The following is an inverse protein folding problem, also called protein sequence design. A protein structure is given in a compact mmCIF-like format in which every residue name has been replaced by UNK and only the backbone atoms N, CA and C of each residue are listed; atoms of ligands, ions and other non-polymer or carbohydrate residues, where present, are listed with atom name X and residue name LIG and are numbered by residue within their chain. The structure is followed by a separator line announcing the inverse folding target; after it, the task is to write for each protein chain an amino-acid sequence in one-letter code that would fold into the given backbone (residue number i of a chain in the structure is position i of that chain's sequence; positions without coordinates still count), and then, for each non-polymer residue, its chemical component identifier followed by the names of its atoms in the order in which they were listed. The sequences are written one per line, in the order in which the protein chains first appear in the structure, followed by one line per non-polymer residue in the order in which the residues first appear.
data_IF_298706318122
#
_entry.id   IF_298706318122
#
_cell.length_a   1.000
_cell.length_b   1.000
_cell.length_c   1.000
_cell.angle_alpha   90.00
_cell.angle_beta   90.00
_cell.angle_gamma   90.00
#
_symmetry.space_group_name_H-M   'P 1'
#
loop_
_entity.id
_entity.type
_entity.pdbx_description
1 polymer ?
#
# COMPACT_ATOMS: atom_id res chain seq x y z
N UNK A 1 -9.93 -9.47 1.18
CA UNK A 1 -10.99 -10.19 0.49
C UNK A 1 -10.03 -10.47 -0.90
N UNK A 2 -10.01 -11.56 -1.73
CA UNK A 2 -9.98 -11.77 -2.87
C UNK A 2 -10.78 -11.79 -3.74
N UNK A 3 -10.40 -10.95 -5.03
CA UNK A 3 -11.36 -10.72 -6.19
C UNK A 3 -11.03 -11.51 -7.63
N UNK A 4 -11.69 -12.33 -8.10
CA UNK A 4 -10.94 -13.00 -9.33
C UNK A 4 -10.90 -11.70 -10.62
N UNK A 5 -9.79 -12.36 -11.25
CA UNK A 5 -10.09 -11.36 -12.38
C UNK A 5 -9.71 -12.42 -14.06
N UNK A 6 -10.86 -12.12 -14.71
CA UNK A 6 -10.80 -13.11 -15.63
C UNK A 6 -10.72 -12.95 -16.94
N UNK A 7 -9.56 -11.42 -17.16
CA UNK A 7 -9.30 -10.81 -18.49
C UNK A 7 -7.17 -10.83 -18.38
N UNK A 8 -6.75 -11.85 -18.48
CA UNK A 8 -5.26 -11.65 -18.45
C UNK A 8 -4.50 -10.42 -19.46
N UNK A 9 -4.97 -9.82 -20.06
CA UNK A 9 -4.58 -8.91 -21.11
C UNK A 9 -4.71 -7.35 -20.26
N UNK A 10 -5.74 -7.34 -19.48
CA UNK A 10 -5.69 -5.96 -18.97
C UNK A 10 -5.88 -6.05 -17.37
N UNK A 11 -5.14 -6.24 -17.21
CA UNK A 11 -4.52 -6.35 -15.25
C UNK A 11 -5.14 -5.15 -14.58
N UNK A 12 -4.52 -3.79 -15.31
CA UNK A 12 -5.50 -2.71 -13.94
C UNK A 12 -5.67 -1.97 -15.33
N UNK A 13 -7.41 -1.98 -15.61
CA UNK A 13 -8.14 -1.57 -16.23
C UNK A 13 -8.31 0.16 -16.57
N UNK A 14 -7.88 0.69 -17.71
CA UNK A 14 -7.81 2.11 -18.04
C UNK A 14 -9.48 2.68 -17.43
N UNK A 15 -10.39 1.29 -17.78
CA UNK A 15 -11.87 2.06 -16.80
C UNK A 15 -12.88 0.91 -15.70
N UNK A 16 -13.12 1.88 -15.15
CA UNK A 16 -13.44 0.94 -13.71
C UNK A 16 -14.27 -0.19 -14.40
N UNK A 17 -13.85 -1.33 -13.60
CA UNK A 17 -14.36 -3.00 -14.18
C UNK A 17 -14.94 -3.41 -12.70
N UNK A 18 -15.36 -4.32 -12.78
CA UNK A 18 -15.77 -4.97 -11.44
C UNK A 18 -15.59 -6.54 -11.25
N UNK A 19 -15.08 -6.95 -10.72
CA UNK A 19 -14.31 -8.52 -9.94
C UNK A 19 -15.80 -9.11 -9.55
N UNK A 20 -15.59 -10.30 -9.58
CA UNK A 20 -15.94 -11.08 -8.33
C UNK A 20 -15.75 -11.37 -7.32
N UNK A 21 -15.92 -11.25 -6.26
CA UNK A 21 -15.70 -11.95 -4.82
C UNK A 21 -15.47 -13.75 -4.80
N UNK A 22 -14.05 -13.58 -5.15
CA UNK A 22 -13.57 -15.38 -5.30
C UNK A 22 -13.81 -15.64 -3.60
N UNK A 23 -13.07 -14.79 -2.67
CA UNK A 23 -13.17 -15.61 -0.97
C UNK A 23 -12.68 -14.59 -0.16
N UNK A 24 -12.75 -14.84 1.02
CA UNK A 24 -12.72 -13.81 2.36
C UNK A 24 -11.78 -14.37 3.04
N UNK A 25 -10.84 -14.35 3.77
CA UNK A 25 -9.85 -14.57 4.57
C UNK A 25 -9.80 -14.04 6.00
N UNK A 26 -10.27 -14.46 7.04
CA UNK A 26 -9.80 -14.11 8.33
C UNK A 26 -8.46 -14.69 8.67
N UNK A 27 -7.53 -13.79 8.80
CA UNK A 27 -5.64 -13.66 9.43
C UNK A 27 -5.96 -13.90 10.67
N UNK A 28 -5.17 -14.61 11.21
CA UNK A 28 -4.68 -14.36 12.70
C UNK A 28 -3.57 -13.79 12.74
N UNK A 29 -3.01 -13.07 13.45
CA UNK A 29 -1.85 -12.51 14.28
C UNK A 29 -0.50 -13.44 14.03
N UNK A 30 0.23 -13.53 13.07
CA UNK A 30 1.77 -14.33 13.37
C UNK A 30 2.54 -13.85 14.51
N UNK A 31 2.63 -12.46 14.36
CA UNK A 31 3.63 -12.13 15.10
C UNK A 31 3.76 -10.37 15.50
N UNK A 32 4.42 -10.27 16.45
CA UNK A 32 3.87 -8.74 16.88
C UNK A 32 5.67 -8.44 17.53
N UNK A 33 6.10 -7.84 16.88
CA UNK A 33 7.39 -7.11 17.03
C UNK A 33 7.20 -5.43 17.52
N UNK A 34 8.25 -5.37 18.76
CA UNK A 34 8.32 -4.08 19.05
C UNK A 34 9.44 -3.23 18.35
N UNK A 35 9.41 -2.18 17.02
CA UNK A 35 10.11 -1.71 16.66
C UNK A 35 10.59 -0.58 17.18
N UNK A 36 12.12 -0.65 17.61
CA UNK A 36 12.84 0.35 18.19
C UNK A 36 13.47 1.06 17.13
N UNK A 37 12.72 2.60 17.48
CA UNK A 37 13.32 3.64 16.73
C UNK A 37 14.54 4.33 17.51
N UNK A 38 15.53 3.91 16.96
CA UNK A 38 16.36 4.87 17.04
C UNK A 38 16.04 6.16 16.37
N UNK A 39 16.44 7.12 17.33
CA UNK A 39 16.02 8.61 17.59
C UNK A 39 17.12 8.78 16.48
N UNK A 40 16.85 9.98 15.49
CA UNK A 40 18.24 10.52 15.34
C UNK A 40 18.65 11.21 16.41
N UNK A 41 20.70 11.71 16.20
CA UNK A 41 20.99 11.97 16.90
C UNK A 41 20.49 13.86 16.98
N UNK A 42 19.58 14.37 18.42
CA UNK A 42 18.91 15.66 18.06
C UNK A 42 17.39 15.67 18.40
N UNK A 43 16.90 14.21 17.68
CA UNK A 43 15.99 14.58 17.96
C UNK A 43 15.33 14.01 19.65
N UNK A 44 14.56 14.58 20.07
CA UNK A 44 13.84 14.23 21.08
C UNK A 44 12.57 13.97 20.54
N UNK A 45 11.82 12.89 19.89
CA UNK A 45 10.63 11.76 19.93
C UNK A 45 10.27 11.89 21.36
N UNK A 46 8.95 12.20 21.64
CA UNK A 46 8.59 12.16 22.96
C UNK A 46 8.11 10.85 23.61
N UNK A 47 8.90 10.63 24.88
CA UNK A 47 9.55 8.91 25.32
C UNK A 47 8.34 7.76 25.40
N UNK A 48 6.86 8.73 24.56
CA UNK A 48 5.99 7.18 24.86
C UNK A 48 5.86 7.09 23.28
N UNK A 49 5.92 7.06 22.15
CA UNK A 49 5.73 6.45 21.20
C UNK A 49 6.13 5.44 20.92
N UNK A 50 6.16 4.33 20.92
CA UNK A 50 5.57 2.55 20.49
C UNK A 50 5.01 2.34 19.50
N UNK A 51 6.21 2.25 18.64
CA UNK A 51 5.69 1.55 16.75
C UNK A 51 5.41 -0.18 17.40
N UNK A 52 4.69 -0.49 16.93
CA UNK A 52 4.35 -2.11 17.15
C UNK A 52 4.64 -2.88 14.83
N UNK A 53 5.52 -3.66 15.17
CA UNK A 53 5.04 -4.53 13.91
C UNK A 53 4.12 -6.04 13.68
N UNK A 54 2.88 -5.91 13.11
CA UNK A 54 2.25 -7.21 13.24
C UNK A 54 1.72 -7.25 12.00
N UNK A 55 2.17 -8.58 11.96
CA UNK A 55 2.29 -9.08 10.43
C UNK A 55 0.85 -10.41 10.73
N UNK A 56 0.53 -10.52 9.76
CA UNK A 56 -0.86 -11.58 9.61
C UNK A 56 -0.48 -12.22 8.02
N UNK A 57 -0.45 -13.64 8.73
CA UNK A 57 -0.02 -14.64 7.71
C UNK A 57 -0.82 -15.70 7.28
N UNK A 58 -1.30 -16.51 6.34
CA UNK A 58 -2.05 -17.18 5.50
C UNK A 58 -1.74 -18.06 4.45
N UNK A 59 -1.96 -19.09 4.39
CA UNK A 59 -2.08 -20.03 3.28
C UNK A 59 -3.73 -20.16 2.71
N UNK A 60 -3.78 -20.17 1.32
CA UNK A 60 -4.85 -20.11 0.63
C UNK A 60 -4.43 -21.33 -0.82
N UNK A 61 -5.33 -21.86 -1.10
CA UNK A 61 -5.55 -22.62 -2.35
C UNK A 61 -6.12 -21.80 -3.15
N UNK A 62 -5.33 -21.73 -4.42
CA UNK A 62 -6.07 -20.72 -5.30
C UNK A 62 -6.83 -21.42 -6.29
N UNK A 63 -6.27 -22.63 -6.68
CA UNK A 63 -6.48 -23.92 -7.46
C UNK A 63 -8.19 -24.01 -7.69
N UNK A 64 -8.87 -23.96 -6.49
CA UNK A 64 -10.46 -24.45 -6.28
C UNK A 64 -11.16 -22.93 -7.25
N UNK A 65 -10.75 -22.22 -8.33
CA UNK A 65 -10.92 -20.83 -8.88
C UNK A 65 -12.14 -21.31 -9.97
N UNK A 66 -12.62 -22.66 -10.42
CA UNK A 66 -13.73 -22.93 -10.95
C UNK A 66 -13.37 -22.29 -11.97
N UNK A 67 -12.46 -21.38 -12.92
CA UNK A 67 -11.98 -20.23 -14.29
C UNK A 67 -12.12 -19.27 -14.19
N UNK A 68 -12.63 -18.25 -12.49
CA UNK A 68 -12.80 -17.32 -13.15
C UNK A 68 -11.86 -16.23 -12.80
N UNK A 69 -10.59 -17.10 -12.67
CA UNK A 69 -9.21 -16.23 -12.63
C UNK A 69 -8.18 -16.06 -13.44
N UNK A 70 -8.41 -16.23 -14.69
CA UNK A 70 -8.03 -16.44 -16.15
C UNK A 70 -6.65 -15.25 -15.95
N UNK A 71 -7.13 -14.44 -15.49
CA UNK A 71 -6.31 -12.56 -15.41
C UNK A 71 -5.56 -12.73 -14.13
N UNK A 72 -5.45 -13.88 -12.91
CA UNK A 72 -5.30 -13.38 -11.68
C UNK A 72 -6.04 -13.25 -11.10
N UNK A 73 -5.05 -12.43 -9.43
CA UNK A 73 -6.35 -12.24 -8.72
C UNK A 73 -5.87 -10.84 -7.83
N UNK A 74 -7.04 -9.92 -7.44
CA UNK A 74 -7.00 -8.98 -6.81
C UNK A 74 -7.10 -8.88 -5.40
N UNK A 75 -5.96 -8.93 -4.57
CA UNK A 75 -6.06 -9.04 -3.32
C UNK A 75 -6.31 -7.87 -2.44
N UNK A 76 -7.28 -7.67 -1.23
CA UNK A 76 -7.51 -6.36 -0.53
C UNK A 76 -7.77 -6.71 0.88
N UNK A 77 -7.01 -5.52 1.29
CA UNK A 77 -7.62 -5.63 3.06
C UNK A 77 -7.53 -4.03 3.44
N UNK A 78 -8.56 -3.80 3.88
CA UNK A 78 -9.26 -2.60 4.33
C UNK A 78 -9.77 -2.14 5.43
N UNK A 79 -9.38 -1.34 5.86
CA UNK A 79 -9.44 -0.67 7.14
C UNK A 79 -10.19 0.44 7.05
N UNK A 80 -10.76 0.96 8.40
CA UNK A 80 -11.26 2.41 8.58
C UNK A 80 -10.96 2.93 10.24
N UNK A 81 -10.91 3.70 10.43
CA UNK A 81 -10.33 5.00 9.49
C UNK A 81 -8.89 5.67 9.48
N UNK A 82 -8.38 6.56 8.64
CA UNK A 82 -7.12 7.00 9.16
C UNK A 82 -7.36 7.50 10.31
N UNK A 83 -5.78 8.02 10.51
CA UNK A 83 -6.01 9.34 12.18
C UNK A 83 -6.30 10.40 11.74
N UNK A 84 -6.98 10.75 12.22
CA UNK A 84 -7.73 12.66 12.31
C UNK A 84 -6.37 13.46 11.94
N UNK A 85 -5.45 13.37 12.71
CA UNK A 85 -4.45 14.41 12.64
C UNK A 85 -3.66 14.26 11.15
N UNK A 86 -3.71 14.02 10.13
CA UNK A 86 -3.63 13.87 8.86
C UNK A 86 -3.59 14.74 8.32
N UNK A 87 -2.88 15.69 7.63
CA UNK A 87 -2.64 17.11 7.24
C UNK A 87 -3.00 16.76 5.71
N UNK A 88 -2.58 16.19 5.25
CA UNK A 88 -2.67 15.79 3.05
C UNK A 88 -3.84 15.19 2.81
N UNK A 89 -4.53 14.55 3.60
CA UNK A 89 -5.97 13.87 3.66
C UNK A 89 -7.34 14.84 3.40
N UNK A 90 -8.02 14.86 2.64
CA UNK A 90 -9.45 15.36 3.07
C UNK A 90 -10.28 15.03 3.79
N UNK A 91 -11.21 14.74 4.97
CA UNK A 91 -11.06 14.01 5.73
C UNK A 91 -11.01 12.66 6.24
N UNK A 92 -9.46 12.61 6.93
CA UNK A 92 -8.61 11.62 7.08
C UNK A 92 -9.70 10.33 7.85
N UNK A 93 -10.17 11.05 8.80
CA UNK A 93 -11.33 10.30 9.94
C UNK A 93 -12.17 9.70 9.60
N UNK A 94 -13.02 10.72 8.63
CA UNK A 94 -14.11 9.78 7.79
C UNK A 94 -13.88 8.59 6.50
N UNK A 95 -12.21 8.66 6.08
CA UNK A 95 -11.66 8.58 4.67
C UNK A 95 -11.22 6.79 5.67
N UNK A 96 -11.34 5.27 4.65
CA UNK A 96 -10.71 4.18 4.72
C UNK A 96 -9.80 3.97 3.93
N UNK A 97 -8.86 3.06 4.30
CA UNK A 97 -7.48 2.72 3.43
C UNK A 97 -7.75 1.19 3.07
N UNK A 98 -7.27 1.28 1.72
CA UNK A 98 -6.89 -0.16 1.38
C UNK A 98 -5.53 -0.27 0.86
N UNK A 99 -5.12 -1.29 1.30
CA UNK A 99 -3.86 -2.21 0.98
C UNK A 99 -4.55 -3.54 -0.11
N UNK A 100 -3.14 -3.18 -1.57
CA UNK A 100 -3.87 -3.78 -2.32
C UNK A 100 -2.34 -4.34 -3.23
N UNK A 101 -2.78 -5.80 -3.69
CA UNK A 101 -1.99 -6.23 -4.44
C UNK A 101 -2.67 -7.19 -5.47
N UNK A 102 -2.45 -6.93 -6.75
CA UNK A 102 -2.79 -7.88 -7.93
C UNK A 102 -2.00 -9.38 -8.08
N UNK A 103 -2.11 -10.69 -7.90
CA UNK A 103 -1.52 -11.50 -8.08
C UNK A 103 -1.49 -12.35 -9.23
N UNK A 104 -0.93 -12.52 -10.07
CA UNK A 104 -0.79 -13.00 -11.30
C UNK A 104 -1.79 -14.57 -11.67
N UNK A 105 -1.92 -15.34 -12.55
CA UNK A 105 -2.88 -16.31 -12.64
C UNK A 105 -1.76 -17.63 -12.06
N UNK A 106 -2.10 -18.53 -11.21
CA UNK A 106 -1.30 -19.32 -10.69
C UNK A 106 -0.45 -20.08 -11.82
N UNK A 107 -0.70 -20.25 -12.71
CA UNK A 107 0.28 -20.95 -13.84
C UNK A 107 1.71 -20.25 -13.84
N UNK A 108 1.48 -19.04 -13.91
CA UNK A 108 3.13 -17.96 -14.06
C UNK A 108 3.66 -18.31 -13.55
N UNK A 109 3.63 -19.23 -11.66
CA UNK A 109 4.51 -19.55 -10.93
C UNK A 109 4.96 -18.08 -10.50
N UNK A 110 4.92 -17.17 -9.70
CA UNK A 110 5.31 -15.86 -9.13
C UNK A 110 5.16 -16.03 -8.15
N UNK A 111 6.65 -15.45 -7.19
CA UNK A 111 6.40 -15.17 -5.59
C UNK A 111 6.52 -13.13 -5.82
N UNK A 112 5.78 -12.93 -4.77
CA UNK A 112 5.81 -11.45 -5.38
C UNK A 112 6.85 -10.54 -4.05
N UNK A 113 7.08 -9.67 -4.53
CA UNK A 113 8.37 -9.05 -4.32
C UNK A 113 7.93 -8.67 -2.86
N UNK A 114 9.27 -8.89 -1.27
CA UNK A 114 9.62 -8.36 -0.28
C UNK A 114 9.93 -7.62 -0.24
N UNK A 115 9.18 -6.41 0.63
CA UNK A 115 10.00 -5.07 0.85
C UNK A 115 10.84 -5.32 2.20
N UNK A 116 12.29 -4.61 1.94
CA UNK A 116 13.55 -5.78 2.80
C UNK A 116 13.46 -4.03 4.30
N UNK A 117 12.70 -3.70 4.42
CA UNK A 117 12.84 -2.69 5.23
C UNK A 117 11.16 -2.33 5.77
N UNK A 118 11.19 -2.19 7.22
CA UNK A 118 9.90 -1.60 7.89
C UNK A 118 9.73 0.24 7.27
N UNK A 119 8.86 0.75 6.80
CA UNK A 119 9.02 1.97 6.64
C UNK A 119 9.49 2.84 7.84
N UNK A 120 10.01 4.02 7.09
CA UNK A 120 10.30 4.62 8.70
C UNK A 120 8.92 5.74 8.78
N UNK A 121 8.71 6.24 10.27
CA UNK A 121 7.77 6.94 10.75
C UNK A 121 8.38 8.15 10.68
N UNK A 122 9.52 8.41 11.07
CA UNK A 122 9.76 10.04 11.11
C UNK A 122 10.85 10.47 10.42
N UNK A 123 10.59 11.82 10.30
CA UNK A 123 11.26 12.64 9.50
C UNK A 123 11.46 14.50 10.17
N UNK A 124 12.47 14.84 9.90
CA UNK A 124 12.78 16.07 10.67
C UNK A 124 12.21 17.30 9.75
N UNK A 125 11.92 18.07 10.03
CA UNK A 125 11.70 19.50 9.75
C UNK A 125 12.56 19.97 8.83
N UNK A 126 12.46 20.19 7.91
CA UNK A 126 13.42 21.57 7.40
C UNK A 126 14.32 20.44 6.55
N UNK A 127 14.96 18.97 7.12
CA UNK A 127 15.58 18.32 6.64
C UNK A 127 15.45 17.58 5.43
N UNK A 128 16.46 16.85 4.45
CA UNK A 128 16.42 16.21 3.17
C UNK A 128 16.29 14.58 3.85
N UNK A 129 15.29 13.57 4.00
CA UNK A 129 15.59 12.66 4.99
C UNK A 129 15.49 11.49 3.72
N UNK A 130 16.29 10.04 3.46
CA UNK A 130 16.30 9.16 2.54
C UNK A 130 15.95 8.30 3.15
N UNK A 131 14.78 7.37 3.05
CA UNK A 131 14.58 6.37 3.27
C UNK A 131 14.45 4.99 2.24
N UNK A 132 14.45 3.75 2.76
CA UNK A 132 14.84 2.67 2.10
C UNK A 132 13.25 2.17 1.90
N UNK A 133 12.65 1.90 0.54
CA UNK A 133 11.28 1.84 0.07
C UNK A 133 11.57 0.63 -0.68
N UNK A 134 12.75 -0.11 -0.66
CA UNK A 134 13.30 -1.10 -1.62
C UNK A 134 12.83 -2.60 -1.16
N UNK A 135 12.64 -3.33 -2.00
CA UNK A 135 11.80 -4.90 -2.24
C UNK A 135 12.95 -5.67 -2.91
N UNK A 136 13.11 -7.00 -2.74
CA UNK A 136 13.99 -7.66 -3.42
C UNK A 136 12.63 -8.84 -4.20
N UNK A 137 12.98 -9.51 -5.16
CA UNK A 137 12.30 -10.05 -5.74
C UNK A 137 13.03 -11.71 -5.84
N UNK A 138 12.53 -12.59 -5.42
CA UNK A 138 12.73 -14.25 -5.34
C UNK A 138 13.18 -14.70 -6.53
N UNK A 139 12.84 -14.50 -7.52
CA UNK A 139 12.02 -15.11 -8.97
C UNK A 139 13.17 -14.32 -9.96
N UNK A 140 13.63 -13.14 -9.81
CA UNK A 140 14.61 -12.41 -9.88
C UNK A 140 13.70 -11.57 -10.77
N UNK A 141 12.51 -10.76 -11.13
CA UNK A 141 11.74 -10.21 -11.79
C UNK A 141 12.29 -8.72 -12.01
N UNK A 142 12.08 -8.03 -12.93
CA UNK A 142 12.40 -6.28 -12.61
C UNK A 142 11.46 -6.15 -11.86
N UNK A 143 11.72 -4.93 -10.63
CA UNK A 143 10.70 -4.00 -9.90
C UNK A 143 11.01 -2.97 -10.44
N UNK A 144 9.58 -2.29 -10.57
CA UNK A 144 9.75 -0.86 -10.96
C UNK A 144 8.52 -0.22 -9.76
N UNK A 145 9.25 0.74 -9.16
CA UNK A 145 8.94 1.68 -8.14
C UNK A 145 8.46 2.78 -8.78
N UNK A 146 7.01 3.38 -8.30
CA UNK A 146 6.62 4.68 -8.10
C UNK A 146 5.92 5.18 -7.20
N UNK A 147 5.75 6.29 -7.01
CA UNK A 147 4.79 7.16 -5.80
C UNK A 147 3.40 6.56 -6.62
N UNK A 148 2.33 6.73 -5.39
CA UNK A 148 1.10 6.55 -5.91
C UNK A 148 0.37 7.53 -4.61
N UNK A 149 -0.77 8.09 -5.45
CA UNK A 149 -1.95 8.41 -4.46
C UNK A 149 -2.51 7.18 -3.59
N UNK A 150 -2.62 7.20 -2.22
CA UNK A 150 -3.05 6.35 -1.33
C UNK A 150 -4.93 6.06 -1.90
N UNK A 151 -4.76 4.46 -1.51
CA UNK A 151 -6.51 4.12 -1.83
C UNK A 151 -7.20 3.94 -1.03
N UNK A 152 -8.70 4.61 -0.93
CA UNK A 152 -9.66 4.67 -0.17
C UNK A 152 -10.34 3.66 -0.11
N UNK A 153 -10.42 3.00 0.96
CA UNK A 153 -11.67 1.78 1.15
C UNK A 153 -13.35 1.72 1.46
N UNK A 154 -13.59 0.70 1.20
CA UNK A 154 -15.15 1.08 1.00
C UNK A 154 -15.89 1.30 2.52
N UNK A 155 -15.01 0.98 3.40
CA UNK A 155 -15.56 1.57 5.01
C UNK A 155 -14.99 2.80 5.16
N UNK A 156 -16.05 3.29 6.42
CA UNK A 156 -16.15 5.02 6.42
C UNK A 156 -16.13 5.00 7.72
N UNK A 157 -16.10 6.29 8.25
CA UNK A 157 -16.83 6.52 9.99
C UNK A 157 -17.89 5.70 10.10
N UNK A 158 -19.03 6.51 8.98
CA UNK A 158 -20.40 6.07 9.20
C UNK A 158 -20.50 4.49 8.82
N UNK A 159 -19.95 3.71 8.15
CA UNK A 159 -20.19 2.51 7.97
C UNK A 159 -18.69 1.65 8.54
N UNK A 160 -18.07 1.94 9.71
CA UNK A 160 -16.81 1.12 10.31
C UNK A 160 -16.74 -0.40 9.90
N UNK A 161 -15.92 -1.47 10.12
CA UNK A 161 -15.88 -2.40 10.31
C UNK A 161 -15.89 -2.94 11.79
N UNK A 162 -17.02 -3.11 12.39
CA UNK A 162 -16.73 -3.17 14.23
C UNK A 162 -16.49 -4.53 14.22
N UNK A 163 -16.84 -5.44 13.46
CA UNK A 163 -16.27 -6.49 13.54
C UNK A 163 -16.26 -7.17 12.07
N UNK A 164 -15.16 -7.66 11.75
CA UNK A 164 -15.10 -7.61 9.90
C UNK A 164 -16.02 -8.97 9.80
N UNK A 165 -17.24 -8.98 9.64
CA UNK A 165 -17.56 -10.44 9.21
C UNK A 165 -17.11 -10.69 7.80
N UNK A 166 -16.91 -11.54 7.47
CA UNK A 166 -16.45 -11.92 5.61
C UNK A 166 -17.37 -11.38 5.17
N UNK A 167 -18.88 -11.31 5.29
CA UNK A 167 -20.07 -10.36 4.59
C UNK A 167 -19.87 -8.98 4.55
N UNK A 168 -19.20 -8.66 5.24
CA UNK A 168 -19.12 -7.00 5.09
C UNK A 168 -18.16 -6.18 3.79
N UNK A 169 -17.23 -6.84 3.19
CA UNK A 169 -16.68 -6.92 1.73
C UNK A 169 -17.47 -7.49 0.49
N UNK A 170 -17.75 -6.68 -0.18
CA UNK A 170 -18.64 -6.29 -0.92
C UNK A 170 -18.72 -7.74 -2.01
N UNK A 171 -19.57 -8.25 -2.98
CA UNK A 171 -19.60 -9.31 -3.98
C UNK A 171 -18.80 -9.12 -5.03
N UNK A 172 -18.66 -7.43 -5.65
CA UNK A 172 -18.06 -7.40 -6.39
C UNK A 172 -17.14 -5.85 -6.14
N UNK A 173 -15.79 -5.93 -6.58
CA UNK A 173 -14.87 -5.07 -6.18
C UNK A 173 -14.34 -4.02 -7.88
N UNK A 174 -14.52 -2.81 -7.19
CA UNK A 174 -13.76 -2.32 -9.09
C UNK A 174 -12.46 -1.64 -8.83
N UNK A 175 -11.58 -1.90 -9.57
CA UNK A 175 -10.60 -1.77 -10.06
C UNK A 175 -10.32 -0.52 -11.36
N UNK A 176 -9.97 0.10 -11.21
CA UNK A 176 -8.96 0.80 -10.34
C UNK A 176 -9.39 0.94 -8.68
N UNK A 177 -8.79 0.94 -7.89
CA UNK A 177 -9.37 1.17 -6.70
C UNK A 177 -9.12 2.23 -6.62
N UNK A 178 -10.76 3.06 -5.56
CA UNK A 178 -11.01 4.55 -5.45
C UNK A 178 -9.95 4.95 -4.67
N UNK A 179 -9.00 6.29 -5.21
CA UNK A 179 -8.18 6.92 -4.22
C UNK A 179 -8.72 7.90 -3.64
N UNK A 180 -7.52 8.03 -2.29
CA UNK A 180 -8.05 9.86 -1.41
C UNK A 180 -8.03 10.54 -2.04
N UNK A 181 -8.80 12.02 -1.17
CA UNK A 181 -9.23 12.70 -2.14
C UNK A 181 -7.86 13.95 -0.95
N UNK A 182 -6.93 14.44 -1.61
CA UNK A 182 -6.07 15.57 -1.21
C UNK A 182 -6.78 16.75 -0.31
N UNK A 183 -6.23 16.86 0.70
CA UNK A 183 -6.55 18.64 1.23
C UNK A 183 -6.25 19.86 0.21
N UNK A 184 -6.79 20.26 0.32
CA UNK A 184 -6.24 21.91 -0.20
C UNK A 184 -4.88 21.84 -0.12
N UNK A 185 -4.34 22.18 -1.69
CA UNK A 185 -2.59 22.29 -1.30
C UNK A 185 -1.85 21.51 -1.32
N UNK A 186 -2.56 20.27 -1.77
CA UNK A 186 -1.74 18.94 -1.48
C UNK A 186 -2.33 17.72 -2.46
N UNK A 187 -1.33 17.14 -3.27
CA UNK A 187 -1.54 16.36 -4.41
C UNK A 187 -0.46 15.09 -4.03
N UNK A 188 -0.85 13.67 -5.02
CA UNK A 188 0.21 12.76 -4.80
C UNK A 188 1.46 13.28 -5.54
N UNK A 189 1.94 14.43 -5.76
CA UNK A 189 3.28 14.80 -6.68
C UNK A 189 3.73 15.74 -5.59
N UNK A 190 2.95 16.69 -4.48
CA UNK A 190 2.98 17.34 -3.50
C UNK A 190 2.88 17.10 -2.60
N UNK A 191 2.82 15.81 -1.86
CA UNK A 191 2.04 15.27 -0.02
C UNK A 191 2.76 15.95 0.91
N UNK A 192 3.88 17.00 0.99
CA UNK A 192 4.06 17.43 2.11
C UNK A 192 3.92 19.09 1.64
N UNK A 193 2.83 19.76 0.74
CA UNK A 193 2.48 20.67 0.42
C UNK A 193 3.90 21.43 -0.11
N UNK A 194 3.23 23.24 -0.38
CA UNK A 194 4.12 24.21 -0.98
C UNK A 194 5.70 24.27 -0.58
N UNK A 195 6.69 23.58 -0.89
CA UNK A 195 7.99 23.59 -0.72
C UNK A 195 8.20 22.56 -0.39
N UNK A 196 7.83 21.52 -0.16
CA UNK A 196 7.98 20.06 0.34
C UNK A 196 7.91 19.04 -1.03
N UNK A 197 8.38 18.33 -0.89
CA UNK A 197 9.03 17.19 -1.53
C UNK A 197 8.92 15.58 -1.47
N UNK A 198 8.56 14.65 -2.60
CA UNK A 198 8.11 13.30 -2.44
C UNK A 198 9.15 12.83 -3.86
N UNK A 199 10.01 11.92 -3.57
CA UNK A 199 9.98 11.24 -4.78
C UNK A 199 10.52 9.89 -4.60
N UNK A 200 10.83 9.28 -5.22
CA UNK A 200 10.82 7.50 -5.55
C UNK A 200 11.59 7.42 -6.30
N UNK A 201 12.70 6.44 -6.56
CA UNK A 201 13.99 5.81 -7.41
C UNK A 201 13.47 4.73 -8.28
N UNK A 202 12.87 5.09 -9.21
CA UNK A 202 11.88 3.78 -10.08
C UNK A 202 12.85 2.36 -10.25
N UNK A 203 14.02 2.56 -10.59
CA UNK A 203 14.62 0.98 -10.35
C UNK A 203 15.12 0.22 -8.79
N UNK A 204 14.99 1.04 -8.25
CA UNK A 204 15.44 0.83 -6.56
C UNK A 204 14.55 0.96 -5.41
N UNK A 205 13.66 1.83 -5.91
CA UNK A 205 12.98 2.21 -4.25
C UNK A 205 13.30 3.15 -3.33
N UNK A 206 14.05 3.56 -3.77
CA UNK A 206 15.02 4.50 -2.83
C UNK A 206 13.93 6.08 -2.48
N UNK A 207 13.69 6.58 -1.45
CA UNK A 207 12.81 7.60 -1.60
C UNK A 207 13.49 8.64 -0.58
N UNK A 208 13.16 9.67 -1.16
CA UNK A 208 13.91 11.04 -0.89
C UNK A 208 12.26 11.99 0.05
N UNK A 209 12.47 12.22 1.03
CA UNK A 209 11.44 13.21 1.73
C UNK A 209 11.83 14.44 2.03
N UNK A 210 11.08 15.13 1.76
CA UNK A 210 11.55 16.78 2.68
C UNK A 210 9.74 17.62 2.81
N UNK A 211 9.81 18.22 3.85
CA UNK A 211 8.62 19.41 4.42
C UNK A 211 9.55 19.95 5.38
N UNK A 212 9.23 21.43 4.83
CA UNK A 212 9.31 22.43 6.03
C UNK A 212 7.89 22.24 6.83
N UNK A 213 6.63 21.60 6.64
CA UNK A 213 5.60 21.36 7.77
C UNK A 213 5.39 20.47 8.46
N UNK A 214 5.17 21.05 9.96
CA UNK A 214 5.35 19.84 11.23
C UNK A 214 3.84 19.11 10.89
N UNK A 215 3.86 17.89 10.90
CA UNK A 215 2.47 17.08 10.98
C UNK A 215 2.10 15.63 10.30
N UNK A 216 1.36 15.17 10.41
CA UNK A 216 1.24 13.86 9.69
C UNK A 216 0.62 13.81 8.36
N UNK A 217 1.30 12.90 7.61
CA UNK A 217 1.39 12.87 6.44
C UNK A 217 0.96 11.70 5.97
N UNK A 218 0.62 11.44 4.69
CA UNK A 218 0.72 9.61 4.27
C UNK A 218 0.89 10.29 2.79
N UNK A 219 1.46 9.10 2.36
CA UNK A 219 2.30 8.60 1.10
C UNK A 219 1.94 7.17 0.51
N UNK A 220 1.90 6.90 -0.93
CA UNK A 220 2.11 5.83 -0.87
C UNK A 220 3.24 5.23 -2.24
N UNK A 221 3.83 4.04 -2.18
CA UNK A 221 4.48 3.43 -2.76
C UNK A 221 3.76 2.39 -3.62
N UNK A 222 4.18 2.24 -5.19
CA UNK A 222 3.68 0.79 -5.99
C UNK A 222 4.87 0.63 -6.40
N UNK A 223 4.96 -1.06 -6.34
CA UNK A 223 5.82 -2.05 -7.43
C UNK A 223 4.91 -2.33 -7.78
N UNK A 224 5.75 -2.46 -9.21
CA UNK A 224 5.13 -3.02 -10.10
C UNK A 224 6.24 -3.92 -10.85
N UNK A 225 6.35 -5.34 -10.85
CA UNK A 225 6.98 -6.71 -10.93
C UNK A 225 7.01 -6.89 -12.52
N UNK A 226 7.93 -7.27 -13.24
CA UNK A 226 7.73 -7.25 -14.78
C UNK A 226 9.01 -8.69 -14.92
N UNK A 227 8.47 -9.44 -15.86
CA UNK A 227 9.40 -10.49 -16.03
C UNK A 227 8.95 -10.34 -18.04
N UNK A 228 10.87 -10.80 -18.43
CA UNK A 228 10.85 -11.19 -19.53
C UNK A 228 10.61 -12.67 -19.94
N UNK A 229 9.38 -13.09 -20.68
CA UNK A 229 9.44 -14.09 -21.29
C UNK A 229 9.05 -14.50 -23.16
N UNK A 230 9.85 -15.26 -23.87
CA UNK A 230 10.03 -14.98 -24.62
C UNK A 230 10.26 -13.91 -25.93
N UNK A 231 11.08 -12.79 -25.03
CA UNK A 231 11.33 -11.73 -25.37
C UNK A 231 10.25 -10.66 -25.81
N UNK A 232 9.04 -10.75 -24.65
CA UNK A 232 8.30 -9.90 -24.13
C UNK A 232 8.19 -9.82 -22.87
N UNK A 233 7.86 -8.86 -22.27
CA UNK A 233 7.89 -7.82 -21.26
C UNK A 233 6.54 -7.59 -20.35
N UNK A 234 6.28 -8.75 -19.74
CA UNK A 234 5.00 -9.10 -18.95
C UNK A 234 4.83 -8.34 -17.49
N UNK A 235 3.46 -7.88 -17.17
CA UNK A 235 3.42 -7.52 -15.62
C UNK A 235 2.97 -9.10 -14.88
N UNK A 236 3.93 -9.39 -13.74
CA UNK A 236 4.13 -10.23 -12.99
C UNK A 236 2.99 -9.96 -11.94
N UNK A 237 3.16 -9.05 -11.45
CA UNK A 237 2.66 -8.70 -9.93
C UNK A 237 2.55 -7.06 -9.33
N UNK A 238 1.72 -6.63 -8.94
CA UNK A 238 1.37 -5.23 -8.52
C UNK A 238 1.32 -5.35 -6.76
N UNK A 239 2.16 -4.62 -6.07
CA UNK A 239 2.27 -4.43 -4.62
C UNK A 239 2.45 -3.07 -4.21
N UNK A 240 1.14 -2.34 -3.54
CA UNK A 240 1.62 -1.05 -2.60
C UNK A 240 1.57 -1.32 -1.59
N UNK A 241 2.47 -0.03 -0.61
CA UNK A 241 2.65 0.47 0.16
C UNK A 241 2.17 1.28 0.49
N UNK A 242 1.20 1.73 1.94
CA UNK A 242 1.25 3.22 2.44
C UNK A 242 1.88 3.10 3.43
N UNK A 243 2.04 4.31 3.63
CA UNK A 243 3.44 5.05 4.73
C UNK A 243 2.89 6.27 5.15
N UNK A 244 2.60 6.15 6.70
CA UNK A 244 2.25 7.14 7.58
C UNK A 244 3.51 7.98 7.91
N UNK A 245 3.52 9.12 7.60
CA UNK A 245 5.30 9.76 8.36
C UNK A 245 4.68 10.86 9.56
N UNK A 246 5.57 10.97 9.81
CA UNK A 246 5.00 12.30 10.64
C UNK A 246 6.50 12.81 10.99
N UNK A 247 6.19 14.30 10.49
CA UNK A 247 7.51 15.19 10.45
C UNK A 247 7.20 16.33 12.31
N UNK A 248 8.69 16.41 12.16
CA UNK A 248 8.78 17.29 13.66
C UNK A 248 10.22 17.72 13.72
N UNK A 249 10.42 18.87 14.84
CA UNK A 249 11.34 19.30 14.68
C UNK A 249 12.33 18.41 15.00
N UNK A 250 13.47 18.20 15.07
CA UNK A 250 14.52 17.27 15.35
C UNK A 250 15.92 18.28 16.20
#
# INVERSE_FOLDING_TARGET
AIYGHDDPLNVIPDNVSSYPKWGELTLDVSSVNIIDIDNPPGCSVGADICVYEVEYTTIVDLNNNNGIANGGFHVTHERCCRNNSIENISDPGGTGMTYYAWIPPIFFNNTSPEFTNSPLPFICSGDTTTALNTATDVDGDELIFSYVTPLKGNFTAANPPQNINPSDYPETYSIPIAEVQYGPGYSYESPFGAGGYYSVVASNGLTTYYSNIQGKFVVGVLIKEYREVNGQILLYGVTTREVQLIVQNC
#
